data_IF_890714116680
#
_entry.id   IF_890714116680
#
_cell.length_a   1.000
_cell.length_b   1.000
_cell.length_c   1.000
_cell.angle_alpha   90.00
_cell.angle_beta   90.00
_cell.angle_gamma   90.00
#
_symmetry.space_group_name_H-M   'P 1'
#
loop_
_entity.id
_entity.type
_entity.pdbx_description
1 polymer ?
#
# COMPACT_ATOMS: atom_id res chain seq x y z
N UNK A 1 20.05 -64.01 10.61
CA UNK A 1 19.83 -64.51 9.45
C UNK A 1 21.11 -63.60 8.90
N UNK A 2 22.30 -64.13 8.02
CA UNK A 2 23.20 -63.43 7.75
C UNK A 2 23.06 -61.85 7.63
N UNK A 3 24.96 -61.64 7.47
CA UNK A 3 24.87 -60.18 6.80
C UNK A 3 25.43 -60.75 5.50
N UNK A 4 25.80 -59.62 4.82
CA UNK A 4 26.84 -59.35 3.18
C UNK A 4 25.97 -58.86 2.44
N UNK A 5 26.52 -57.57 1.78
CA UNK A 5 27.45 -57.08 0.83
C UNK A 5 27.64 -55.75 1.23
N UNK A 6 28.36 -54.75 1.54
CA UNK A 6 29.76 -54.47 1.23
C UNK A 6 29.48 -53.75 0.67
N UNK A 7 30.44 -52.05 1.05
CA UNK A 7 31.35 -51.30 -0.06
C UNK A 7 31.17 -51.34 -1.08
N UNK A 8 31.45 -50.05 -1.49
CA UNK A 8 32.33 -48.99 -2.25
C UNK A 8 32.23 -47.86 -1.63
N UNK A 9 32.92 -47.07 -1.21
CA UNK A 9 33.57 -45.85 -0.93
C UNK A 9 35.49 -45.88 -1.71
N UNK A 10 35.30 -45.79 -2.91
CA UNK A 10 36.53 -45.37 -3.13
C UNK A 10 36.35 -43.76 -3.44
N UNK A 11 37.57 -42.87 -2.87
CA UNK A 11 37.79 -41.50 -3.54
C UNK A 11 38.93 -42.14 -4.80
N UNK A 12 38.88 -41.62 -5.86
CA UNK A 12 39.92 -41.21 -6.39
C UNK A 12 39.52 -40.00 -7.34
N UNK A 13 40.55 -39.17 -7.09
CA UNK A 13 40.95 -37.88 -8.36
C UNK A 13 41.01 -37.66 -9.16
N UNK A 14 40.38 -37.01 -10.12
CA UNK A 14 41.04 -36.33 -11.26
C UNK A 14 40.32 -36.07 -12.48
N UNK A 15 40.54 -34.34 -13.02
CA UNK A 15 40.20 -33.37 -13.67
C UNK A 15 39.15 -33.75 -14.89
N UNK A 16 38.35 -32.89 -14.67
CA UNK A 16 37.91 -32.02 -15.97
C UNK A 16 37.65 -31.08 -15.96
N UNK A 17 38.64 -29.93 -15.83
CA UNK A 17 38.28 -28.41 -16.25
C UNK A 17 36.94 -27.68 -15.61
N UNK A 18 37.63 -27.48 -14.42
CA UNK A 18 37.50 -25.92 -13.90
C UNK A 18 37.43 -25.29 -15.51
N UNK A 19 36.20 -24.27 -15.97
CA UNK A 19 36.29 -23.29 -16.39
C UNK A 19 35.04 -22.75 -15.96
N UNK A 20 34.73 -21.96 -14.44
CA UNK A 20 33.83 -21.52 -14.12
C UNK A 20 34.44 -19.83 -14.23
N UNK A 21 34.16 -19.70 -15.28
CA UNK A 21 34.33 -18.35 -15.73
C UNK A 21 32.79 -17.67 -16.07
N UNK A 22 31.57 -17.04 -15.38
CA UNK A 22 30.94 -17.07 -15.54
C UNK A 22 30.15 -15.64 -13.94
N UNK A 23 30.62 -15.75 -13.33
CA UNK A 23 30.05 -15.55 -11.95
C UNK A 23 30.51 -14.21 -11.82
N UNK A 24 31.34 -12.79 -12.33
CA UNK A 24 31.53 -11.51 -11.73
C UNK A 24 30.06 -10.59 -12.44
N UNK A 25 29.77 -10.81 -13.60
CA UNK A 25 29.14 -10.36 -14.11
C UNK A 25 27.54 -10.39 -13.66
N UNK A 26 27.11 -11.00 -13.41
CA UNK A 26 25.77 -11.79 -13.05
C UNK A 26 25.49 -11.48 -11.52
N UNK A 27 26.71 -11.39 -11.04
CA UNK A 27 26.45 -11.24 -9.13
C UNK A 27 26.58 -9.45 -9.12
N UNK A 28 27.04 -8.56 -10.06
CA UNK A 28 27.06 -7.39 -9.74
C UNK A 28 25.63 -6.46 -10.19
N UNK A 29 25.03 -7.64 -11.35
CA UNK A 29 23.13 -7.61 -11.71
C UNK A 29 22.52 -7.84 -11.30
N UNK A 30 22.79 -8.87 -9.98
CA UNK A 30 21.38 -9.26 -8.97
C UNK A 30 21.88 -8.00 -7.88
N UNK A 31 22.98 -7.70 -7.48
CA UNK A 31 23.27 -6.68 -6.79
C UNK A 31 22.34 -5.01 -6.53
N UNK A 32 22.17 -4.90 -7.89
CA UNK A 32 21.24 -3.42 -7.87
C UNK A 32 19.84 -4.16 -8.23
N UNK A 33 19.51 -5.01 -8.42
CA UNK A 33 18.08 -5.74 -8.47
C UNK A 33 17.57 -5.29 -7.09
N UNK A 34 18.63 -6.01 -6.52
CA UNK A 34 17.89 -5.78 -4.85
C UNK A 34 17.97 -4.86 -4.30
N UNK A 35 19.14 -3.58 -4.80
CA UNK A 35 19.02 -2.87 -4.03
C UNK A 35 17.09 -1.63 -4.64
N UNK A 36 17.20 -2.22 -5.71
CA UNK A 36 15.98 -1.43 -6.57
C UNK A 36 14.76 -2.17 -6.11
N UNK A 37 14.74 -2.97 -5.46
CA UNK A 37 13.75 -4.42 -4.66
C UNK A 37 13.47 -3.61 -3.49
N UNK A 38 14.80 -3.68 -2.58
CA UNK A 38 14.95 -2.71 -1.68
C UNK A 38 14.12 -1.42 -1.12
N UNK A 39 14.45 -0.78 -1.81
CA UNK A 39 13.81 1.04 -2.25
C UNK A 39 12.02 0.74 -2.20
N UNK A 40 12.07 0.02 -2.99
CA UNK A 40 10.27 -0.31 -3.07
C UNK A 40 9.68 -0.95 -2.33
N UNK A 41 10.18 -1.57 -1.08
CA UNK A 41 9.80 -2.41 0.03
C UNK A 41 10.15 -1.39 1.14
N UNK A 42 10.46 -0.15 0.90
CA UNK A 42 10.83 1.16 1.86
C UNK A 42 9.87 1.70 1.34
N UNK A 43 9.55 1.67 -0.23
CA UNK A 43 8.61 3.23 -0.72
C UNK A 43 6.86 1.82 0.34
N UNK A 44 6.98 1.03 -0.17
CA UNK A 44 5.53 -0.14 0.40
C UNK A 44 5.31 0.61 2.02
N UNK A 45 6.22 0.20 2.59
CA UNK A 45 5.98 1.04 4.23
C UNK A 45 5.74 2.28 4.50
N UNK A 46 6.52 3.05 3.67
CA UNK A 46 6.02 4.16 3.70
C UNK A 46 4.34 4.60 3.55
N UNK A 47 4.35 3.77 2.68
CA UNK A 47 2.66 3.50 2.32
C UNK A 47 1.57 2.70 3.28
N UNK A 48 1.87 2.02 4.08
CA UNK A 48 1.50 1.16 5.34
C UNK A 48 1.82 2.34 6.00
N UNK A 49 2.49 3.37 6.73
CA UNK A 49 2.75 4.46 7.61
C UNK A 49 1.70 5.73 7.33
N UNK A 50 1.45 5.76 6.29
CA UNK A 50 0.34 6.51 5.55
C UNK A 50 -1.15 6.41 5.81
N UNK A 51 -1.44 4.87 5.69
CA UNK A 51 -2.75 4.28 6.04
C UNK A 51 -3.33 4.24 7.32
N UNK A 52 -1.78 3.90 8.05
CA UNK A 52 -2.05 3.92 9.51
C UNK A 52 -1.75 5.48 10.42
N UNK A 53 -1.78 6.62 9.33
CA UNK A 53 -1.62 8.10 9.77
C UNK A 53 -3.56 8.56 9.67
N UNK A 54 -3.77 7.89 8.96
CA UNK A 54 -4.94 8.36 8.22
C UNK A 54 -5.96 7.67 8.83
N UNK A 55 -5.91 6.28 9.37
CA UNK A 55 -6.97 5.80 10.41
C UNK A 55 -6.94 6.07 11.54
N UNK A 56 -5.57 7.06 12.31
CA UNK A 56 -5.41 7.32 13.42
C UNK A 56 -6.27 8.55 13.47
N UNK A 57 -6.33 9.31 12.78
CA UNK A 57 -6.82 10.64 12.05
C UNK A 57 -8.51 10.79 12.22
N UNK A 58 -8.80 9.59 11.50
CA UNK A 58 -10.17 9.15 11.25
C UNK A 58 -10.47 8.72 13.17
N UNK A 59 -10.17 7.90 13.32
CA UNK A 59 -10.68 7.65 14.85
C UNK A 59 -10.31 8.78 16.25
N UNK A 60 -9.83 9.77 15.76
CA UNK A 60 -9.24 10.86 16.17
C UNK A 60 -10.55 11.92 15.83
N UNK A 61 -11.03 11.90 14.88
CA UNK A 61 -12.48 12.48 14.54
C UNK A 61 -13.89 12.09 15.25
N UNK A 62 -13.77 10.86 15.86
CA UNK A 62 -14.81 10.31 16.28
C UNK A 62 -14.85 11.22 17.22
N UNK A 63 -14.24 11.31 18.31
CA UNK A 63 -14.04 11.86 19.63
C UNK A 63 -13.72 13.63 19.66
N UNK A 64 -13.42 14.13 18.58
CA UNK A 64 -13.07 15.38 17.83
C UNK A 64 -14.52 16.50 18.63
N UNK A 65 -14.43 17.28 19.96
CA UNK A 65 -16.12 17.68 20.12
C UNK A 65 -15.72 18.98 19.47
N UNK A 66 -14.79 19.88 18.63
CA UNK A 66 -15.08 21.13 18.51
C UNK A 66 -14.30 21.78 16.90
N UNK A 67 -15.42 22.19 16.19
CA UNK A 67 -14.86 22.18 14.78
C UNK A 67 -13.90 22.56 13.90
N UNK A 68 -12.78 23.53 15.19
CA UNK A 68 -11.73 23.69 14.25
C UNK A 68 -10.68 21.99 14.64
N UNK A 69 -10.95 21.35 15.43
CA UNK A 69 -9.99 20.21 15.43
C UNK A 69 -10.57 19.44 14.61
N UNK A 70 -12.11 18.92 14.19
CA UNK A 70 -12.44 18.32 13.07
C UNK A 70 -11.91 18.80 11.78
N UNK A 71 -11.75 20.11 11.35
CA UNK A 71 -11.43 20.71 10.49
C UNK A 71 -9.60 20.17 10.10
N UNK A 72 -9.18 20.93 10.96
CA UNK A 72 -7.60 20.35 11.25
C UNK A 72 -7.07 18.74 10.77
N UNK A 73 -8.11 17.85 11.67
CA UNK A 73 -8.34 16.37 11.33
C UNK A 73 -8.54 16.36 9.76
N UNK A 74 -9.58 17.25 9.25
CA UNK A 74 -10.20 16.37 7.85
C UNK A 74 -9.07 16.66 6.51
N UNK A 75 -8.42 18.00 6.94
CA UNK A 75 -7.15 18.71 6.77
C UNK A 75 -5.96 17.45 6.44
N UNK A 76 -5.81 16.83 7.76
CA UNK A 76 -4.22 16.09 7.65
C UNK A 76 -4.43 15.02 7.21
N UNK A 77 -6.10 14.13 7.34
CA UNK A 77 -6.87 13.01 6.42
C UNK A 77 -6.46 13.35 4.98
N UNK A 78 -6.91 14.52 4.27
CA UNK A 78 -6.47 14.94 2.57
C UNK A 78 -5.21 15.08 2.34
N UNK A 79 -4.84 15.30 3.17
CA UNK A 79 -3.00 15.31 2.87
C UNK A 79 -2.27 13.69 3.14
N UNK A 80 -2.31 13.25 3.65
CA UNK A 80 -1.82 11.44 3.75
C UNK A 80 -2.65 11.11 2.80
N UNK A 81 -4.02 11.09 2.21
CA UNK A 81 -4.47 10.26 0.78
C UNK A 81 -3.77 10.86 -0.31
N UNK A 82 -3.17 12.46 -0.33
CA UNK A 82 -2.67 12.89 -1.43
C UNK A 82 -1.59 12.09 -1.60
N UNK A 83 -0.34 11.99 0.40
CA UNK A 83 0.79 11.02 0.16
C UNK A 83 1.22 10.43 -0.84
N UNK A 84 -0.42 9.39 -0.31
CA UNK A 84 -0.61 7.98 -0.24
C UNK A 84 -0.77 7.43 -1.95
N UNK A 85 -1.46 8.73 -2.63
CA UNK A 85 -1.64 8.27 -3.81
C UNK A 85 -0.40 8.82 -4.88
N UNK A 86 0.24 9.84 -4.75
CA UNK A 86 1.78 9.93 -5.01
C UNK A 86 2.59 8.94 -4.65
N UNK A 87 2.92 7.93 -3.64
CA UNK A 87 3.70 7.24 -2.87
C UNK A 87 3.43 5.87 -4.32
N UNK A 88 2.52 5.22 -4.24
CA UNK A 88 1.48 4.27 -5.08
C UNK A 88 2.01 4.44 -6.13
N UNK A 89 1.52 5.88 -7.23
CA UNK A 89 2.29 6.39 -8.59
C UNK A 89 3.58 5.90 -8.45
N UNK A 90 4.51 6.54 -7.54
CA UNK A 90 5.63 6.06 -7.56
C UNK A 90 6.30 4.88 -7.57
N UNK A 91 5.62 3.81 -6.41
CA UNK A 91 6.06 2.54 -6.27
C UNK A 91 5.81 1.74 -7.65
N UNK A 92 4.40 2.13 -8.28
CA UNK A 92 4.04 1.55 -9.86
C UNK A 92 5.31 1.66 -10.79
N UNK A 93 5.94 2.79 -10.79
CA UNK A 93 6.68 3.48 -11.45
C UNK A 93 8.04 2.46 -11.50
N UNK A 94 8.50 2.00 -10.21
CA UNK A 94 9.80 1.55 -9.84
C UNK A 94 9.64 0.27 -10.53
N UNK A 95 8.30 -0.41 -10.06
CA UNK A 95 8.12 -1.97 -10.68
C UNK A 95 8.44 -2.33 -12.03
N UNK A 96 7.55 -1.08 -12.67
CA UNK A 96 7.63 -1.57 -13.97
C UNK A 96 9.30 -1.53 -14.58
N UNK A 97 10.11 -0.27 -13.86
CA UNK A 97 11.87 -0.38 -14.07
C UNK A 97 12.05 -1.73 -13.81
N UNK A 98 11.94 -2.04 -12.57
CA UNK A 98 12.34 -3.47 -12.63
C UNK A 98 12.08 -4.69 -13.63
N UNK A 99 10.52 -4.37 -14.08
CA UNK A 99 9.84 -5.32 -15.42
C UNK A 99 11.02 -5.20 -16.66
N UNK A 100 11.21 -3.87 -16.99
CA UNK A 100 12.58 -3.40 -17.95
C UNK A 100 13.40 -4.28 -17.75
N UNK A 101 14.12 -4.09 -16.15
CA UNK A 101 15.45 -4.93 -15.72
C UNK A 101 15.09 -6.50 -16.02
N UNK A 102 14.47 -6.90 -15.71
CA UNK A 102 13.86 -8.36 -15.87
C UNK A 102 14.14 -9.10 -17.36
N UNK A 103 12.93 -7.65 -18.10
CA UNK A 103 13.28 -8.32 -19.60
C UNK A 103 14.58 -8.14 -20.23
N UNK A 104 15.28 -7.15 -19.72
CA UNK A 104 16.88 -6.99 -20.04
C UNK A 104 18.15 -7.96 -19.75
N UNK A 105 17.98 -8.61 -18.75
CA UNK A 105 18.48 -9.51 -17.94
C UNK A 105 18.22 -10.98 -19.00
N UNK A 106 17.00 -11.24 -19.50
CA UNK A 106 16.87 -12.47 -20.06
C UNK A 106 17.73 -12.53 -21.58
N UNK A 107 18.42 -11.28 -21.99
CA UNK A 107 19.15 -11.56 -23.04
C UNK A 107 20.75 -11.84 -22.23
N UNK A 108 20.63 -11.62 -21.65
CA UNK A 108 22.48 -12.33 -21.04
C UNK A 108 22.64 -13.93 -20.57
N UNK A 109 23.57 -14.20 -20.98
CA UNK A 109 24.31 -15.58 -20.77
C UNK A 109 23.67 -16.40 -19.46
N UNK A 110 23.23 -17.62 -19.71
CA UNK A 110 22.89 -18.51 -18.71
C UNK A 110 21.54 -18.00 -18.08
N UNK A 111 20.95 -17.00 -18.54
CA UNK A 111 19.63 -15.71 -17.83
C UNK A 111 18.30 -15.35 -18.47
N UNK A 112 18.34 -16.70 -19.32
CA UNK A 112 17.08 -16.47 -20.23
C UNK A 112 16.24 -17.25 -19.34
N UNK A 113 14.75 -17.27 -20.44
CA UNK A 113 13.53 -17.49 -19.64
C UNK A 113 13.72 -18.83 -19.09
N UNK A 114 13.18 -18.90 -17.69
CA UNK A 114 12.51 -19.93 -16.85
C UNK A 114 14.44 -20.69 -16.23
N UNK A 115 15.21 -19.97 -16.09
CA UNK A 115 16.58 -20.36 -15.98
C UNK A 115 16.36 -19.45 -14.02
N UNK A 116 17.36 -20.04 -12.75
CA UNK A 116 16.88 -19.59 -11.67
C UNK A 116 17.03 -18.17 -11.55
N UNK A 117 17.77 -17.70 -12.26
CA UNK A 117 18.03 -16.01 -12.25
C UNK A 117 16.44 -15.13 -12.76
N UNK A 118 15.74 -16.03 -13.30
CA UNK A 118 14.72 -15.07 -14.21
C UNK A 118 13.41 -15.66 -13.30
N UNK A 119 13.15 -17.10 -13.04
CA UNK A 119 12.43 -17.17 -11.61
C UNK A 119 12.49 -16.49 -10.78
N UNK A 120 13.76 -16.45 -9.98
CA UNK A 120 13.85 -15.80 -8.83
C UNK A 120 13.55 -13.96 -9.27
N UNK A 121 13.56 -13.70 -10.03
CA UNK A 121 13.72 -11.62 -10.63
C UNK A 121 11.99 -11.51 -10.42
N UNK A 122 11.50 -12.81 -11.02
CA UNK A 122 9.98 -12.53 -11.49
C UNK A 122 9.00 -12.87 -10.27
N UNK A 123 9.57 -14.22 -9.50
CA UNK A 123 8.61 -14.32 -8.43
C UNK A 123 8.99 -12.96 -7.34
N UNK A 124 10.19 -12.15 -7.27
CA UNK A 124 10.13 -10.76 -6.44
C UNK A 124 9.06 -10.07 -6.86
N UNK A 125 9.57 -9.62 -8.03
CA UNK A 125 8.46 -8.33 -8.89
C UNK A 125 7.45 -8.73 -8.18
N UNK A 126 6.76 -9.91 -8.97
CA UNK A 126 5.72 -10.28 -8.84
C UNK A 126 4.94 -10.44 -7.47
N UNK A 127 5.79 -10.30 -6.84
CA UNK A 127 5.31 -10.56 -4.55
C UNK A 127 5.18 -8.89 -4.51
N UNK A 128 6.28 -8.05 -5.15
CA UNK A 128 5.99 -6.34 -4.88
C UNK A 128 4.46 -5.79 -5.17
N UNK A 129 3.98 -6.27 -6.38
CA UNK A 129 3.26 -5.60 -7.21
C UNK A 129 1.70 -6.39 -6.40
N UNK A 130 1.48 -7.66 -5.96
CA UNK A 130 0.83 -8.10 -5.02
C UNK A 130 0.91 -7.69 -3.89
N UNK A 131 1.65 -7.19 -3.08
CA UNK A 131 1.53 -6.48 -1.83
C UNK A 131 1.30 -4.89 -2.40
N UNK A 132 1.50 -4.35 -3.40
CA UNK A 132 1.33 -2.59 -3.89
C UNK A 132 0.00 -2.77 -3.76
N UNK A 133 -1.25 -3.98 -4.61
CA UNK A 133 -2.20 -4.08 -4.59
C UNK A 133 -3.10 -4.48 -3.49
N UNK A 134 -2.83 -5.17 -2.74
CA UNK A 134 -2.84 -5.26 -1.50
C UNK A 134 -3.29 -3.93 -0.27
N UNK A 135 -2.46 -3.35 -0.14
CA UNK A 135 -2.42 -1.78 0.38
C UNK A 135 -3.17 -0.88 -0.01
N UNK A 136 -3.19 -0.65 -1.74
CA UNK A 136 -4.61 -0.18 -2.10
C UNK A 136 -5.53 -0.39 -1.53
N UNK A 137 -6.17 -2.01 -1.63
CA UNK A 137 -7.36 -1.98 -1.64
C UNK A 137 -7.47 -2.30 -0.01
N UNK A 138 -6.35 -1.93 1.17
CA UNK A 138 -6.93 -1.66 2.00
C UNK A 138 -6.74 0.19 2.23
N UNK A 139 -6.49 0.42 1.77
CA UNK A 139 -6.65 2.17 1.20
C UNK A 139 -8.38 2.35 1.37
N UNK A 140 -8.73 1.77 -0.19
CA UNK A 140 -9.85 2.13 -0.40
C UNK A 140 -11.10 1.69 0.23
N UNK A 141 -10.85 0.43 1.42
CA UNK A 141 -11.68 0.21 1.64
C UNK A 141 -11.96 1.01 3.39
N UNK A 142 -10.84 1.58 3.77
CA UNK A 142 -10.38 2.33 4.82
C UNK A 142 -11.11 4.22 4.55
N UNK A 143 -11.26 4.06 3.24
CA UNK A 143 -11.47 5.61 2.95
C UNK A 143 -13.31 5.50 2.15
N UNK A 144 -13.55 4.19 1.77
CA UNK A 144 -15.28 3.76 1.79
C UNK A 144 -15.66 3.99 3.34
N UNK A 145 -15.12 3.32 4.30
CA UNK A 145 -15.51 3.53 5.76
C UNK A 145 -15.79 4.92 6.00
N UNK A 146 -14.60 5.63 5.94
CA UNK A 146 -14.40 6.88 6.50
C UNK A 146 -15.87 7.75 6.07
N UNK A 147 -15.41 7.57 4.19
CA UNK A 147 -16.91 8.27 3.78
C UNK A 147 -18.42 7.74 4.26
N UNK A 148 -18.70 6.30 4.05
CA UNK A 148 -19.87 6.28 5.55
C UNK A 148 -20.46 6.76 6.77
N UNK A 149 -19.34 6.47 7.08
CA UNK A 149 -19.63 7.37 8.30
C UNK A 149 -19.54 9.14 8.86
N UNK A 150 -19.20 9.43 7.66
CA UNK A 150 -19.25 10.52 7.74
C UNK A 150 -20.31 11.19 7.10
N UNK A 151 -21.01 10.56 6.18
CA UNK A 151 -22.51 10.40 5.52
C UNK A 151 -23.33 10.18 6.61
N UNK A 152 -23.43 8.98 7.18
CA UNK A 152 -24.54 8.95 8.36
C UNK A 152 -24.12 9.85 9.27
N UNK A 153 -23.19 10.67 10.34
CA UNK A 153 -22.62 11.66 10.74
C UNK A 153 -23.22 12.70 10.49
N UNK A 154 -23.51 13.33 9.12
CA UNK A 154 -24.06 14.13 7.96
C UNK A 154 -25.91 14.58 8.37
N UNK A 155 -26.31 12.89 8.07
CA UNK A 155 -27.47 12.76 7.88
C UNK A 155 -28.40 13.01 9.53
N UNK A 156 -27.64 12.54 10.12
CA UNK A 156 -28.04 12.22 11.84
C UNK A 156 -28.00 13.70 12.43
N UNK A 157 -27.13 14.68 12.07
CA UNK A 157 -26.88 16.33 12.55
C UNK A 157 -27.99 17.05 11.79
N UNK A 158 -28.12 16.71 10.40
CA UNK A 158 -29.64 17.01 9.25
C UNK A 158 -30.63 17.11 10.07
N UNK A 159 -31.04 15.34 10.61
CA UNK A 159 -32.08 15.18 11.40
C UNK A 159 -32.30 15.45 12.73
N UNK A 160 -31.33 15.97 13.61
CA UNK A 160 -31.81 16.24 15.12
C UNK A 160 -32.07 18.25 15.06
N UNK A 161 -31.73 18.97 13.57
CA UNK A 161 -32.13 20.05 13.29
C UNK A 161 -33.30 20.01 12.64
N UNK A 162 -33.62 19.45 12.03
CA UNK A 162 -34.91 19.93 10.58
C UNK A 162 -36.09 19.01 11.19
N UNK A 163 -35.82 17.74 12.06
CA UNK A 163 -36.57 16.47 12.25
C UNK A 163 -37.31 15.92 11.03
N UNK A 164 -36.72 15.93 10.19
CA UNK A 164 -37.18 15.72 8.78
C UNK A 164 -35.44 14.94 8.33
N UNK A 165 -35.69 13.50 7.39
CA UNK A 165 -34.97 12.45 6.85
C UNK A 165 -34.51 13.27 5.60
N UNK A 166 -33.06 13.24 5.66
CA UNK A 166 -32.83 14.07 4.34
C UNK A 166 -32.65 13.02 3.25
N UNK A 167 -32.90 14.05 2.01
CA UNK A 167 -32.59 12.96 0.83
C UNK A 167 -30.73 13.18 0.36
N UNK A 168 -30.19 11.90 -0.71
CA UNK A 168 -29.24 12.34 -0.81
C UNK A 168 -28.74 13.60 -1.11
N UNK A 169 -29.20 14.11 -1.53
CA UNK A 169 -28.67 15.39 -2.29
C UNK A 169 -28.35 16.15 -1.41
N UNK A 170 -29.52 16.66 -0.56
CA UNK A 170 -29.36 17.30 0.55
C UNK A 170 -27.90 17.02 1.36
N UNK A 171 -27.60 15.63 1.44
CA UNK A 171 -26.37 15.11 2.49
C UNK A 171 -24.85 15.03 1.06
N UNK A 172 -25.31 15.15 0.03
CA UNK A 172 -23.93 14.92 -0.69
C UNK A 172 -23.56 17.19 -1.06
N UNK A 173 -24.71 17.99 -0.54
CA UNK A 173 -24.42 19.36 -0.80
C UNK A 173 -23.66 19.83 1.15
N UNK A 174 -24.34 19.48 2.14
CA UNK A 174 -24.03 19.59 3.18
C UNK A 174 -22.13 18.89 3.30
N UNK A 175 -22.06 17.77 2.60
CA UNK A 175 -20.53 17.16 2.82
C UNK A 175 -19.61 18.11 1.85
N UNK A 176 -20.44 18.59 0.55
CA UNK A 176 -19.27 19.27 -0.28
C UNK A 176 -19.41 20.56 0.48
N UNK A 177 -19.98 21.22 1.02
CA UNK A 177 -19.89 22.63 1.44
C UNK A 177 -19.49 22.77 2.44
N UNK A 178 -19.44 21.03 3.28
CA UNK A 178 -18.47 21.21 4.87
C UNK A 178 -19.70 21.91 5.91
N UNK A 179 -20.91 22.38 5.69
CA UNK A 179 -21.81 22.77 6.32
C UNK A 179 -22.62 22.20 7.10
N UNK A 180 -22.05 21.57 7.38
CA UNK A 180 -23.23 20.30 8.04
C UNK A 180 -23.27 20.29 10.14
N UNK A 181 -21.55 21.21 9.88
CA UNK A 181 -21.18 21.22 11.44
C UNK A 181 -22.13 23.06 11.93
N UNK A 182 -21.82 23.67 11.06
CA UNK A 182 -22.12 25.43 11.13
C UNK A 182 -23.84 24.97 11.19
N UNK A 183 -24.34 24.66 10.30
CA UNK A 183 -25.56 24.16 10.63
C UNK A 183 -26.54 23.51 12.07
N UNK A 184 -25.64 22.83 12.38
CA UNK A 184 -26.03 22.12 14.18
C UNK A 184 -25.98 23.17 15.05
N UNK A 185 -24.59 23.69 15.00
CA UNK A 185 -24.41 24.81 16.06
C UNK A 185 -25.72 26.23 16.07
N UNK A 186 -25.58 26.69 14.74
CA UNK A 186 -26.50 27.74 14.64
C UNK A 186 -28.18 27.04 15.06
N UNK A 187 -28.75 25.99 14.93
CA UNK A 187 -29.66 25.73 15.50
C UNK A 187 -29.66 25.47 17.08
N UNK A 188 -28.67 25.20 17.60
CA UNK A 188 -28.51 24.57 19.16
C UNK A 188 -28.73 26.52 19.59
N UNK A 189 -27.96 27.32 18.97
CA UNK A 189 -27.94 28.73 19.30
C UNK A 189 -29.44 29.18 19.34
N UNK A 190 -30.49 28.84 18.66
CA UNK A 190 -31.93 29.64 18.35
C UNK A 190 -32.71 28.66 19.70
N UNK A 191 -32.20 27.97 19.37
CA UNK A 191 -33.29 26.79 20.36
C UNK A 191 -33.05 27.43 21.95
N UNK A 192 -32.02 27.80 22.74
CA UNK A 192 -31.19 28.38 23.76
C UNK A 192 -31.76 29.71 24.05
N UNK A 193 -32.59 30.84 23.12
CA UNK A 193 -32.94 31.86 23.27
C UNK A 193 -34.58 31.79 23.73
N UNK A 194 -35.35 30.97 24.15
CA UNK A 194 -36.69 30.70 24.55
C UNK A 194 -36.85 29.93 25.58
#
# INVERSE_FOLDING_TARGET
>A
MNNLISSSFSRHSENSTDVEMGVTITGVNLDKFFQDVETVKEDLNDLHDLHTKLRSAHEETKTAHTAGSVKELRSRMDRDVGQALKKAKLIKVRLEALDRSNAANRNQDGCGPGSSSDRTRTSVVGGLRKKLVGKMEEFQELREKINGEYKETVERRYFTVTGEKADDHIVDVLISTGESETFLQKAIQQQVFF
#
